data_IF_146529643392
#
_entry.id   IF_146529643392
#
_cell.length_a   1.000
_cell.length_b   1.000
_cell.length_c   1.000
_cell.angle_alpha   90.00
_cell.angle_beta   90.00
_cell.angle_gamma   90.00
#
_symmetry.space_group_name_H-M   'P 1'
#
loop_
_entity.id
_entity.type
_entity.pdbx_description
1 polymer ?
#
# COMPACT_ATOMS: atom_id res chain seq x y z
N UNK A 1 -13.30 -1.90 18.98
CA UNK A 1 -11.78 -1.75 18.18
C UNK A 1 -11.72 -0.66 17.79
N UNK A 2 -11.19 0.14 18.41
CA UNK A 2 -11.07 1.56 17.40
C UNK A 2 -9.51 1.24 16.06
N UNK A 3 -10.15 1.74 15.06
CA UNK A 3 -9.45 2.08 14.34
C UNK A 3 -8.43 3.61 14.02
N UNK A 4 -7.11 3.73 14.78
CA UNK A 4 -6.26 4.27 14.90
C UNK A 4 -6.23 5.01 13.41
N UNK A 5 -6.35 4.45 12.58
CA UNK A 5 -5.90 5.31 11.56
C UNK A 5 -6.50 4.52 10.35
N UNK A 6 -6.98 4.88 9.21
CA UNK A 6 -7.91 4.64 8.09
C UNK A 6 -6.72 4.90 6.69
N UNK A 7 -6.13 3.95 6.48
CA UNK A 7 -4.90 4.22 5.33
C UNK A 7 -5.85 4.85 3.36
N UNK A 8 -7.02 3.39 3.88
CA UNK A 8 -7.45 3.62 2.77
C UNK A 8 -9.27 3.60 3.13
N UNK A 9 -9.64 4.69 3.05
CA UNK A 9 -11.00 4.69 3.20
C UNK A 9 -12.18 4.68 2.22
N UNK A 10 -12.81 3.25 2.63
CA UNK A 10 -13.98 2.78 1.57
C UNK A 10 -13.28 1.53 0.90
N UNK A 11 -12.05 1.36 0.88
CA UNK A 11 -11.37 -0.11 0.48
C UNK A 11 -10.86 -1.05 2.12
N UNK A 12 -11.11 -2.66 1.50
CA UNK A 12 -10.59 -3.22 2.56
C UNK A 12 -9.97 -4.39 1.34
N UNK A 13 -8.98 -4.66 1.84
CA UNK A 13 -8.27 -5.66 1.07
C UNK A 13 -8.50 -7.09 1.93
N UNK A 14 -8.72 -7.99 1.02
CA UNK A 14 -8.86 -9.46 1.14
C UNK A 14 -8.07 -10.31 0.47
N UNK A 15 -7.89 -11.63 1.31
CA UNK A 15 -7.45 -12.86 0.42
C UNK A 15 -8.35 -13.77 0.72
N UNK A 16 -8.92 -14.17 -0.34
CA UNK A 16 -9.80 -15.34 -0.56
C UNK A 16 -9.81 -16.07 -1.78
N UNK A 17 -10.45 -17.53 -1.78
CA UNK A 17 -10.20 -18.14 -3.03
C UNK A 17 -11.56 -17.30 -3.89
N UNK A 18 -11.39 -17.88 -5.27
CA UNK A 18 -11.93 -17.15 -6.28
C UNK A 18 -13.86 -18.07 -6.12
N UNK A 19 -13.75 -19.24 -5.48
CA UNK A 19 -15.12 -19.35 -5.10
C UNK A 19 -16.20 -18.79 -3.42
N UNK A 20 -14.63 -17.93 -2.90
CA UNK A 20 -15.76 -17.34 -1.64
C UNK A 20 -16.16 -15.83 -2.09
N UNK A 21 -16.07 -15.32 -3.46
CA UNK A 21 -16.18 -14.36 -4.16
C UNK A 21 -17.48 -13.58 -3.56
N UNK A 22 -18.59 -14.85 -3.90
CA UNK A 22 -20.16 -14.12 -3.84
C UNK A 22 -20.19 -13.92 -2.13
N UNK A 23 -19.71 -14.93 -0.96
CA UNK A 23 -19.80 -14.54 0.68
C UNK A 23 -19.58 -13.20 0.45
N UNK A 24 -18.25 -12.70 0.35
CA UNK A 24 -17.68 -11.17 0.75
C UNK A 24 -18.82 -10.38 0.09
N UNK A 25 -19.32 -10.18 -1.27
CA UNK A 25 -20.25 -9.33 -2.40
C UNK A 25 -21.54 -9.62 -0.95
N UNK A 26 -21.83 -10.67 -0.02
CA UNK A 26 -23.16 -10.53 0.76
C UNK A 26 -23.19 -9.64 1.98
N UNK A 27 -21.49 -9.58 2.47
CA UNK A 27 -21.53 -8.95 3.62
C UNK A 27 -21.85 -7.78 3.76
N UNK A 28 -22.62 -7.43 4.79
CA UNK A 28 -22.88 -6.22 4.78
C UNK A 28 -21.86 -4.69 4.69
N UNK A 29 -22.24 -3.88 4.38
CA UNK A 29 -21.59 -2.72 3.34
C UNK A 29 -20.08 -2.93 2.40
N UNK A 30 -20.39 -4.25 1.92
CA UNK A 30 -19.40 -4.21 0.73
C UNK A 30 -20.08 -3.95 -0.01
N UNK A 31 -20.07 -2.91 -0.60
CA UNK A 31 -20.47 -2.80 -2.15
C UNK A 31 -20.11 -3.50 -3.59
N UNK A 32 -18.65 -3.38 -3.45
CA UNK A 32 -18.15 -4.44 -4.55
C UNK A 32 -17.24 -4.55 -4.68
N UNK A 33 -16.57 -5.79 -5.41
CA UNK A 33 -15.37 -5.99 -5.99
C UNK A 33 -14.42 -4.95 -6.55
N UNK A 34 -13.55 -4.17 -6.98
CA UNK A 34 -12.62 -3.21 -7.60
C UNK A 34 -12.27 -4.16 -8.69
N UNK A 35 -12.69 -3.73 -9.94
CA UNK A 35 -12.80 -4.68 -10.94
C UNK A 35 -11.69 -3.52 -12.45
N UNK A 36 -10.79 -4.93 -13.32
CA UNK A 36 -10.41 -4.59 -14.68
C UNK A 36 -10.90 -5.44 -15.27
N UNK A 37 -11.20 -5.04 -17.06
CA UNK A 37 -11.72 -6.31 -17.69
C UNK A 37 -12.56 -7.52 -17.34
N UNK A 38 -13.88 -6.76 -16.18
CA UNK A 38 -14.36 -7.86 -15.41
C UNK A 38 -14.17 -8.51 -14.28
N UNK A 39 -12.40 -8.56 -14.16
CA UNK A 39 -11.88 -9.37 -13.00
C UNK A 39 -11.88 -8.56 -12.03
N UNK A 40 -11.52 -9.13 -10.69
CA UNK A 40 -11.82 -8.45 -9.81
C UNK A 40 -9.48 -8.25 -10.07
N UNK A 41 -9.66 -7.07 -9.32
CA UNK A 41 -8.26 -6.41 -9.12
C UNK A 41 -7.34 -7.17 -8.36
N UNK A 42 -6.12 -8.27 -8.82
CA UNK A 42 -5.22 -8.67 -7.62
C UNK A 42 -4.20 -7.77 -7.67
N UNK A 43 -3.89 -7.47 -5.40
CA UNK A 43 -2.76 -7.00 -5.99
C UNK A 43 -1.60 -7.46 -5.63
N UNK A 44 -0.33 -6.68 -5.92
CA UNK A 44 0.70 -7.72 -5.36
C UNK A 44 1.33 -7.45 -3.80
N UNK A 45 1.70 -8.98 -3.56
CA UNK A 45 1.65 -9.46 -2.55
C UNK A 45 2.70 -8.78 -1.59
N UNK A 46 3.84 -8.50 -2.18
CA UNK A 46 4.82 -7.52 -1.74
C UNK A 46 4.14 -5.91 -1.77
N UNK A 47 3.21 -5.13 -2.09
CA UNK A 47 2.76 -4.09 -1.77
C UNK A 47 2.19 -4.17 -0.19
N UNK A 48 1.15 -5.55 -0.35
CA UNK A 48 0.84 -5.63 1.07
C UNK A 48 1.53 -5.67 2.03
N UNK A 49 2.64 -6.63 2.08
CA UNK A 49 3.59 -6.87 3.06
C UNK A 49 4.39 -5.55 3.46
N UNK A 50 4.58 -4.78 2.30
CA UNK A 50 5.49 -3.08 3.00
C UNK A 50 4.65 -2.42 3.92
N UNK A 51 3.11 -2.31 3.30
CA UNK A 51 1.98 -1.78 4.07
C UNK A 51 1.60 -1.98 5.64
N UNK A 52 2.12 -3.80 5.50
CA UNK A 52 1.75 -4.40 6.77
C UNK A 52 3.68 -4.07 7.67
N UNK A 53 4.06 -4.13 7.57
CA UNK A 53 5.52 -4.16 7.34
C UNK A 53 5.61 -3.06 8.16
N UNK A 54 5.47 -2.01 7.74
CA UNK A 54 5.59 -0.40 8.12
C UNK A 54 4.43 -0.16 9.07
N UNK A 55 3.41 -0.71 9.05
CA UNK A 55 2.33 -0.56 10.00
C UNK A 55 2.67 -1.47 11.46
N UNK A 56 3.18 -2.67 11.57
CA UNK A 56 3.39 -3.54 12.44
C UNK A 56 5.09 -2.88 13.38
N UNK A 57 5.46 -1.91 12.60
CA UNK A 57 6.81 -1.05 13.18
C UNK A 57 6.55 -0.39 13.74
N UNK A 58 5.01 0.43 13.95
CA UNK A 58 4.67 1.82 13.68
C UNK A 58 5.68 3.21 13.33
N UNK A 59 6.01 2.19 11.89
CA UNK A 59 6.52 3.65 11.42
C UNK A 59 4.88 4.57 10.70
N UNK A 60 5.62 5.90 10.80
CA UNK A 60 4.80 7.20 10.58
C UNK A 60 4.10 6.81 9.44
N UNK A 61 2.78 6.28 8.92
CA UNK A 61 1.82 6.12 7.76
C UNK A 61 0.68 7.21 7.58
N UNK A 62 0.59 7.76 6.60
CA UNK A 62 0.22 8.77 6.28
C UNK A 62 -0.76 8.62 4.66
N UNK A 63 -2.16 8.44 4.62
CA UNK A 63 -2.67 8.95 3.34
C UNK A 63 -1.63 10.15 2.54
N UNK A 64 -1.56 9.49 1.32
CA UNK A 64 -0.60 10.55 0.31
C UNK A 64 -1.82 10.27 -1.08
N UNK A 65 -1.85 11.44 -2.07
CA UNK A 65 -2.14 11.78 -3.24
C UNK A 65 -1.22 10.53 -4.16
N UNK A 66 -2.09 9.78 -4.95
CA UNK A 66 -1.66 8.83 -6.13
C UNK A 66 -0.71 9.24 -6.58
N UNK A 67 0.55 9.13 -6.91
CA UNK A 67 1.63 9.03 -7.25
C UNK A 67 2.33 8.09 -8.19
N UNK A 68 3.00 8.31 -9.30
CA UNK A 68 3.24 7.66 -10.46
C UNK A 68 4.50 7.69 -11.25
N UNK A 69 4.61 8.91 -10.83
CA UNK A 69 6.11 9.97 -11.16
C UNK A 69 6.92 9.85 -10.31
N UNK A 70 8.51 9.67 -10.05
CA UNK A 70 9.22 10.23 -9.22
C UNK A 70 10.52 8.78 -9.33
N UNK A 71 11.62 9.01 -8.35
CA UNK A 71 12.57 8.36 -8.20
C UNK A 71 12.10 7.03 -7.73
N UNK A 72 11.83 5.91 -8.41
CA UNK A 72 12.10 4.77 -7.89
C UNK A 72 12.80 3.98 -7.44
N UNK A 73 12.93 3.48 -5.53
CA UNK A 73 13.77 2.81 -5.13
C UNK A 73 13.11 1.73 -4.62
N UNK A 74 14.31 0.86 -4.08
CA UNK A 74 14.07 -0.51 -3.28
C UNK A 74 14.51 -0.34 -1.97
N UNK A 75 14.10 -0.43 -0.90
CA UNK A 75 13.89 -0.75 0.26
C UNK A 75 15.04 -1.70 1.06
N UNK A 76 16.03 -1.57 1.10
CA UNK A 76 16.92 -2.67 1.08
C UNK A 76 17.68 -3.38 2.81
N UNK A 77 17.42 -2.11 3.86
CA UNK A 77 17.58 -2.17 5.26
C UNK A 77 16.33 -1.96 5.98
N UNK A 78 16.04 -2.07 7.07
CA UNK A 78 14.69 -1.79 8.06
C UNK A 78 14.00 -2.95 7.78
N UNK A 79 12.81 -2.39 8.37
CA UNK A 79 11.60 -2.74 8.50
C UNK A 79 10.68 -3.01 7.20
N UNK A 80 11.38 -2.18 5.97
CA UNK A 80 10.39 -2.25 4.48
C UNK A 80 11.71 -2.85 4.02
N UNK A 81 12.42 -3.95 4.18
CA UNK A 81 13.34 -4.39 3.78
C UNK A 81 12.54 -5.48 2.43
N UNK A 82 12.58 -4.86 1.05
CA UNK A 82 12.40 -5.63 -0.37
C UNK A 82 11.27 -4.50 -0.86
N UNK A 83 10.69 -4.18 -0.14
CA UNK A 83 9.26 -3.39 -0.64
C UNK A 83 10.22 -1.77 -1.72
N UNK A 84 9.00 -1.65 -2.20
CA UNK A 84 9.34 -0.56 -3.46
C UNK A 84 8.51 0.12 -3.84
N UNK A 85 8.93 1.18 -4.09
CA UNK A 85 7.72 2.44 -4.15
C UNK A 85 8.96 3.46 -4.70
N UNK A 86 7.90 4.83 -4.71
CA UNK A 86 8.47 6.19 -5.13
C UNK A 86 9.04 6.99 -4.32
N UNK A 87 10.47 7.56 -3.61
CA UNK A 87 11.14 8.02 -3.08
C UNK A 87 10.54 9.44 -2.76
N UNK A 88 10.02 10.17 -2.43
CA UNK A 88 9.90 11.72 -2.07
C UNK A 88 10.53 12.74 -1.18
N UNK A 89 11.21 13.55 -0.84
CA UNK A 89 11.41 14.23 0.14
C UNK A 89 10.45 15.28 1.00
N UNK A 90 10.36 15.46 1.83
CA UNK A 90 9.84 15.74 2.54
C UNK A 90 9.96 16.42 3.61
N UNK A 91 10.57 17.81 3.63
CA UNK A 91 11.33 18.59 4.62
C UNK A 91 13.04 17.87 4.85
N UNK A 92 12.98 18.08 6.20
CA UNK A 92 14.05 17.20 6.17
C UNK A 92 14.20 15.06 6.29
N UNK A 93 12.93 15.12 6.14
CA UNK A 93 12.80 13.48 6.24
C UNK A 93 12.64 12.89 4.47
N UNK A 94 13.15 11.55 4.67
CA UNK A 94 12.12 10.85 3.40
C UNK A 94 10.93 10.06 3.67
N UNK A 95 10.42 9.90 2.69
CA UNK A 95 9.15 9.08 2.25
C UNK A 95 9.17 7.90 1.54
N UNK A 96 9.02 7.02 1.75
CA UNK A 96 8.46 5.80 0.81
C UNK A 96 7.35 6.15 0.35
N UNK A 97 6.68 6.47 -0.90
CA UNK A 97 5.55 6.41 -1.49
C UNK A 97 5.05 4.96 -2.39
N UNK A 98 4.19 4.18 -1.18
CA UNK A 98 3.84 3.29 -1.88
C UNK A 98 2.17 3.20 -2.47
N UNK A 99 2.32 2.66 -3.77
CA UNK A 99 1.06 3.30 -4.72
C UNK A 99 0.65 1.87 -4.91
N UNK A 100 -1.04 1.61 -4.67
CA UNK A 100 -2.35 0.78 -4.98
C UNK A 100 -2.53 1.23 -6.25
N UNK A 101 -2.15 0.46 -7.16
CA UNK A 101 -2.97 1.16 -8.33
C UNK A 101 -3.76 0.56 -8.81
N UNK A 102 -4.59 -0.53 -8.22
CA UNK A 102 -5.76 -0.89 -8.41
C UNK A 102 -6.95 0.34 -7.80
N UNK A 103 -6.75 0.71 -6.62
CA UNK A 103 -7.22 1.60 -6.25
C UNK A 103 -6.48 3.39 -6.45
N UNK A 104 -5.88 3.47 -7.48
CA UNK A 104 -5.76 4.86 -7.45
C UNK A 104 -5.52 5.93 -6.48
N UNK A 105 -4.83 4.67 -5.12
CA UNK A 105 -4.33 5.69 -3.87
C UNK A 105 -2.55 4.94 -2.99
N UNK A 106 -2.12 5.64 -2.48
CA UNK A 106 -0.89 5.71 -2.32
C UNK A 106 -0.55 5.99 -0.43
N UNK A 107 -0.03 5.77 0.02
CA UNK A 107 0.22 5.86 1.18
C UNK A 107 1.95 5.82 1.34
N UNK A 108 2.09 7.15 2.37
CA UNK A 108 3.33 7.69 2.27
C UNK A 108 4.19 7.06 3.97
N UNK A 109 5.34 6.25 3.81
CA UNK A 109 5.65 5.86 4.67
C UNK A 109 6.71 6.65 5.10
N UNK A 110 7.24 7.14 6.49
CA UNK A 110 8.83 7.45 6.59
C UNK A 110 9.86 6.89 6.89
N UNK A 111 10.89 6.85 6.14
CA UNK A 111 12.23 6.04 6.20
C UNK A 111 13.48 6.73 5.99
N UNK A 112 14.32 5.78 6.48
CA UNK A 112 15.68 6.46 6.04
C UNK A 112 16.06 6.69 4.79
N UNK A 113 17.02 7.81 4.36
CA UNK A 113 17.75 7.55 2.69
C UNK A 113 18.93 6.65 2.58
N UNK A 114 19.36 6.29 4.10
CA UNK A 114 20.30 5.19 3.53
C UNK A 114 19.69 4.03 3.67
N UNK A 115 18.10 3.78 3.79
CA UNK A 115 17.72 2.23 3.75
C UNK A 115 17.39 1.95 2.46
N UNK A 116 17.45 2.65 1.24
CA UNK A 116 17.26 2.78 0.02
C UNK A 116 18.13 2.67 -1.17
N UNK A 117 17.59 1.70 -1.87
CA UNK A 117 18.38 2.05 -3.16
C UNK A 117 17.84 2.31 -4.67
N UNK A 118 18.39 2.86 -5.73
CA UNK A 118 17.23 3.55 -7.03
C UNK A 118 17.24 2.32 -7.88
N UNK A 119 15.72 1.91 -8.25
CA UNK A 119 15.71 1.67 -9.03
C UNK A 119 16.04 1.92 -10.69
N UNK A 120 16.91 1.53 -11.19
CA UNK A 120 17.18 2.36 -12.65
C UNK A 120 15.93 1.85 -13.58
#
# INVERSE_FOLDING_TARGET
>A
KELDLVLFPGYVFVRLAPADRLRVLQLPGVARFVCFNGQPAALPQHDLNALREGLSHNLQAEQHPYLTVGRRVKVIYGPLSGAQGILQRWKNNCRLVISIDAIMRSVALEIDEADVVPLF
#
